data_IF_195393343634
#
_entry.id   IF_195393343634
#
_cell.length_a   1.000
_cell.length_b   1.000
_cell.length_c   1.000
_cell.angle_alpha   90.00
_cell.angle_beta   90.00
_cell.angle_gamma   90.00
#
_symmetry.space_group_name_H-M   'P 1'
#
loop_
_entity.id
_entity.type
_entity.pdbx_description
1 polymer ?
#
# COMPACT_ATOMS: atom_id res chain seq x y z
N UNK A 1 -18.55 -1.83 20.86
CA UNK A 1 -18.25 -1.22 19.75
C UNK A 1 -18.74 0.42 20.20
N UNK A 2 -17.78 1.37 19.88
CA UNK A 2 -17.48 2.77 19.91
C UNK A 2 -17.93 3.17 18.65
N UNK A 3 -18.61 3.99 18.53
CA UNK A 3 -18.86 4.72 17.32
C UNK A 3 -17.94 6.14 16.98
N UNK A 4 -16.70 6.45 15.91
CA UNK A 4 -16.47 7.03 15.70
C UNK A 4 -16.51 8.26 14.34
N UNK A 5 -17.18 9.20 15.20
CA UNK A 5 -17.47 10.22 13.83
C UNK A 5 -16.12 10.50 12.84
N UNK A 6 -15.72 10.45 11.52
CA UNK A 6 -14.68 10.81 11.44
C UNK A 6 -15.03 11.85 10.19
N UNK A 7 -14.19 12.89 10.28
CA UNK A 7 -15.11 14.48 9.21
C UNK A 7 -14.21 13.62 8.06
N UNK A 8 -14.61 13.94 7.11
CA UNK A 8 -14.42 14.13 5.48
C UNK A 8 -12.61 14.09 5.55
N UNK A 9 -11.71 14.89 6.03
CA UNK A 9 -10.55 14.77 5.72
C UNK A 9 -10.31 13.62 6.40
N UNK A 10 -10.72 12.88 7.70
CA UNK A 10 -10.50 11.92 8.11
C UNK A 10 -10.47 11.04 7.48
N UNK A 11 -11.50 10.58 7.33
CA UNK A 11 -11.75 9.73 5.88
C UNK A 11 -11.15 9.33 4.95
N UNK A 12 -10.40 11.14 4.16
CA UNK A 12 -10.03 10.88 3.09
C UNK A 12 -8.53 10.27 3.40
N UNK A 13 -7.67 10.45 4.53
CA UNK A 13 -6.61 9.96 5.22
C UNK A 13 -6.83 8.80 5.01
N UNK A 14 -7.85 8.07 5.62
CA UNK A 14 -7.94 6.54 5.58
C UNK A 14 -8.00 6.02 4.18
N UNK A 15 -8.83 6.64 3.11
CA UNK A 15 -9.11 6.10 1.82
C UNK A 15 -7.46 6.45 1.05
N UNK A 16 -6.78 7.04 1.47
CA UNK A 16 -5.36 7.38 0.84
C UNK A 16 -4.21 6.72 1.51
N UNK A 17 -4.28 5.84 2.79
CA UNK A 17 -3.33 4.95 3.35
C UNK A 17 -4.08 4.02 2.53
N UNK A 18 -5.38 3.52 2.17
CA UNK A 18 -5.63 1.85 1.60
C UNK A 18 -5.43 2.05 0.40
N UNK A 19 -5.55 3.09 -0.24
CA UNK A 19 -5.13 3.49 -1.51
C UNK A 19 -3.18 3.03 -1.81
N UNK A 20 -2.55 3.77 -0.93
CA UNK A 20 -1.23 3.48 -1.02
C UNK A 20 -0.63 1.94 -0.41
N UNK A 21 -1.65 1.28 0.20
CA UNK A 21 -1.39 0.16 0.57
C UNK A 21 -1.69 -0.76 -0.26
N UNK A 22 -2.40 -0.74 -1.55
CA UNK A 22 -2.83 -1.61 -2.36
C UNK A 22 -2.01 -1.55 -3.44
N UNK A 23 -1.22 -0.42 -3.69
CA UNK A 23 -0.52 -0.53 -4.59
C UNK A 23 0.55 -0.95 -3.69
N UNK A 24 1.29 -1.06 -2.73
CA UNK A 24 2.78 -1.59 -2.17
C UNK A 24 2.36 -2.56 -2.10
N UNK A 25 1.23 -3.91 -1.53
CA UNK A 25 1.00 -5.00 -1.22
C UNK A 25 -0.48 -5.42 -1.88
N UNK A 26 -0.22 -6.45 -2.90
CA UNK A 26 -1.27 -6.82 -3.99
C UNK A 26 -1.67 -8.15 -3.22
N UNK A 27 -2.61 -8.50 -2.53
CA UNK A 27 -3.20 -9.52 -2.07
C UNK A 27 -4.34 -9.17 -0.92
N UNK A 28 -5.20 -9.87 -1.11
CA UNK A 28 -6.41 -10.22 0.07
C UNK A 28 -7.00 -8.91 0.82
N UNK A 29 -7.71 -7.88 0.05
CA UNK A 29 -8.21 -7.21 0.92
C UNK A 29 -9.40 -6.93 0.16
N UNK A 30 -11.17 -7.54 0.97
CA UNK A 30 -11.87 -7.32 0.13
C UNK A 30 -12.26 -5.97 0.34
N UNK A 31 -12.01 -5.05 -0.16
CA UNK A 31 -12.74 -4.01 0.02
C UNK A 31 -13.76 -3.26 -0.25
N UNK A 32 -14.77 -4.41 -0.71
CA UNK A 32 -16.18 -3.76 -1.25
C UNK A 32 -16.98 -3.66 0.33
N UNK A 33 -16.76 -2.83 1.68
CA UNK A 33 -17.01 -2.52 2.74
C UNK A 33 -16.25 -1.81 3.62
N UNK A 34 -15.10 -0.75 2.89
CA UNK A 34 -14.61 0.18 3.63
C UNK A 34 -15.49 1.50 3.70
N UNK A 35 -16.00 2.05 2.25
CA UNK A 35 -17.11 2.84 2.58
C UNK A 35 -18.20 2.53 3.45
N UNK A 36 -18.62 1.66 3.74
CA UNK A 36 -19.86 1.00 4.10
C UNK A 36 -19.60 0.99 6.08
N UNK A 37 -18.19 0.38 6.48
CA UNK A 37 -17.85 0.92 7.52
C UNK A 37 -17.83 2.11 7.96
N UNK A 38 -17.12 2.96 7.20
CA UNK A 38 -16.50 4.63 6.97
C UNK A 38 -18.29 5.22 7.51
N UNK A 39 -19.21 5.05 6.43
CA UNK A 39 -20.77 5.05 6.95
C UNK A 39 -21.20 4.75 8.39
N UNK A 40 -20.91 3.53 8.51
CA UNK A 40 -21.42 2.86 9.85
C UNK A 40 -20.62 3.74 11.54
N UNK A 41 -19.52 4.64 10.98
CA UNK A 41 -19.09 5.14 12.27
C UNK A 41 -18.08 4.10 13.55
N UNK A 42 -17.84 3.18 12.83
CA UNK A 42 -17.17 2.19 13.10
C UNK A 42 -15.65 2.81 13.71
N UNK A 43 -15.43 2.60 14.91
CA UNK A 43 -13.80 2.63 15.56
C UNK A 43 -13.00 1.71 15.26
N UNK A 44 -13.29 0.34 14.75
CA UNK A 44 -12.61 -1.13 13.97
C UNK A 44 -13.26 -1.07 13.11
N UNK A 45 -12.62 -0.76 11.11
CA UNK A 45 -12.62 -0.91 10.09
C UNK A 45 -12.96 -2.39 9.51
N UNK A 46 -13.32 -2.37 8.56
CA UNK A 46 -12.74 -4.34 7.88
C UNK A 46 -10.98 -4.05 7.90
N UNK A 47 -10.62 -5.26 7.97
CA UNK A 47 -9.40 -5.44 7.73
C UNK A 47 -8.55 -5.34 9.36
N UNK A 48 -9.41 -5.10 9.98
CA UNK A 48 -9.01 -4.57 11.64
C UNK A 48 -8.03 -3.13 11.83
N UNK A 49 -8.30 -2.69 10.82
CA UNK A 49 -7.55 -1.14 10.73
C UNK A 49 -8.75 -0.45 12.19
N UNK A 50 -7.56 0.09 12.97
CA UNK A 50 -8.33 0.78 14.40
C UNK A 50 -7.99 2.65 13.80
N UNK A 51 -9.73 3.05 13.97
CA UNK A 51 -9.17 4.23 13.50
C UNK A 51 -10.14 5.51 14.91
N UNK A 52 -9.34 6.29 15.28
CA UNK A 52 -9.37 7.52 15.95
C UNK A 52 -9.93 9.04 15.73
N UNK A 53 -10.85 9.81 16.70
CA UNK A 53 -10.89 10.83 15.41
C UNK A 53 -10.47 12.16 16.54
N UNK A 54 -9.74 11.21 17.83
CA UNK A 54 -9.31 12.30 18.89
C UNK A 54 -8.49 13.59 18.18
N UNK A 55 -8.50 14.62 19.02
CA UNK A 55 -7.39 15.99 18.26
C UNK A 55 -6.10 15.00 19.13
N UNK A 56 -4.97 15.35 17.91
CA UNK A 56 -4.05 15.31 18.46
C UNK A 56 -3.00 13.55 18.44
N UNK A 57 -4.27 13.17 17.87
CA UNK A 57 -4.16 11.66 17.90
C UNK A 57 -3.94 11.19 16.09
N UNK A 58 -3.41 10.59 15.72
CA UNK A 58 -3.28 10.03 14.27
C UNK A 58 -4.69 8.97 13.96
N UNK A 59 -5.56 9.65 12.95
CA UNK A 59 -7.05 9.11 12.30
C UNK A 59 -6.66 7.62 12.61
N UNK A 60 -5.78 6.90 12.13
CA UNK A 60 -5.52 5.46 11.97
C UNK A 60 -4.35 5.09 13.17
N UNK A 61 -5.14 4.50 14.16
CA UNK A 61 -4.71 4.24 15.44
C UNK A 61 -3.46 2.96 15.87
N UNK A 62 -4.10 1.83 14.52
CA UNK A 62 -3.40 0.49 14.47
C UNK A 62 -4.16 -0.45 12.88
N UNK A 63 -3.59 -1.18 12.53
CA UNK A 63 -3.65 -1.40 11.58
C UNK A 63 -2.90 -3.27 11.61
N UNK A 64 -3.81 -4.09 11.98
CA UNK A 64 -4.09 -5.51 12.81
C UNK A 64 -3.48 -6.25 11.82
N UNK A 65 -3.65 -6.31 10.41
CA UNK A 65 -3.09 -7.10 9.40
C UNK A 65 -1.67 -6.82 8.81
N UNK A 66 -1.40 -5.33 9.06
CA UNK A 66 -0.05 -5.04 8.67
C UNK A 66 1.04 -3.89 9.48
N UNK A 67 1.03 -4.15 11.16
CA UNK A 67 1.31 -2.87 11.61
C UNK A 67 2.62 -2.79 11.60
N UNK A 68 3.36 -3.22 10.54
CA UNK A 68 4.73 -2.76 10.55
C UNK A 68 4.73 -1.43 9.56
N UNK A 69 3.55 -1.56 8.73
CA UNK A 69 3.33 -0.68 7.58
C UNK A 69 2.89 0.57 8.56
N UNK A 70 1.69 0.58 9.43
CA UNK A 70 1.27 1.13 9.99
C UNK A 70 2.73 1.93 10.87
N UNK A 71 3.25 1.36 11.67
CA UNK A 71 4.60 1.54 12.34
C UNK A 71 5.54 2.59 11.72
N UNK A 72 5.79 2.21 10.39
CA UNK A 72 6.69 3.33 9.01
C UNK A 72 5.72 4.51 9.22
N UNK A 73 4.47 4.37 8.18
CA UNK A 73 3.76 5.83 8.41
C UNK A 73 3.09 6.55 9.66
N UNK A 74 3.15 6.16 10.95
CA UNK A 74 2.51 6.98 12.06
C UNK A 74 3.37 6.92 13.08
N UNK A 75 4.47 5.96 13.11
CA UNK A 75 5.53 6.08 14.13
C UNK A 75 6.88 6.38 13.78
N UNK A 76 7.20 6.65 12.08
CA UNK A 76 8.68 6.83 11.48
C UNK A 76 9.48 5.82 11.99
N UNK A 77 8.95 4.32 12.24
CA UNK A 77 9.73 3.38 12.26
C UNK A 77 9.86 3.07 10.86
N UNK A 78 11.17 3.39 10.53
CA UNK A 78 11.87 3.09 9.07
C UNK A 78 12.32 1.68 9.01
N UNK A 79 12.69 1.06 10.26
CA UNK A 79 13.26 -0.04 10.53
C UNK A 79 11.77 -1.22 9.92
N UNK A 80 10.44 -1.01 10.03
CA UNK A 80 9.97 -1.76 10.16
C UNK A 80 9.26 -2.31 8.70
N UNK A 81 9.76 -1.65 7.78
CA UNK A 81 9.57 -1.65 6.42
C UNK A 81 11.11 -1.72 5.71
N UNK A 82 12.10 -3.08 5.52
CA UNK A 82 13.34 -3.21 4.94
C UNK A 82 13.22 -2.93 3.47
N UNK A 83 11.62 -3.53 2.67
CA UNK A 83 11.54 -3.46 1.48
C UNK A 83 11.40 -2.13 0.75
N UNK A 84 11.49 -0.67 1.46
CA UNK A 84 11.35 0.20 0.96
C UNK A 84 12.79 1.31 1.60
N UNK A 85 12.78 2.14 0.44
CA UNK A 85 13.78 3.69 1.09
C UNK A 85 13.08 4.45 1.99
N UNK A 86 13.70 5.34 2.74
CA UNK A 86 13.59 6.44 3.72
C UNK A 86 12.70 7.62 2.89
N UNK A 87 13.43 7.82 1.45
CA UNK A 87 13.05 8.60 0.80
C UNK A 87 11.03 8.10 0.12
N UNK A 88 11.04 6.65 -0.16
CA UNK A 88 9.54 6.50 -0.69
C UNK A 88 8.66 6.41 0.31
N UNK A 89 9.39 6.05 1.59
CA UNK A 89 8.72 6.29 3.12
C UNK A 89 7.89 7.39 3.08
N UNK A 90 8.71 8.44 3.51
CA UNK A 90 8.78 10.14 3.31
C UNK A 90 7.56 10.28 2.71
N UNK A 91 8.18 10.15 1.28
CA UNK A 91 6.58 10.05 0.20
C UNK A 91 5.22 9.99 0.79
N UNK A 92 5.13 8.76 1.20
CA UNK A 92 4.17 7.58 1.57
C UNK A 92 3.50 8.01 2.31
N UNK A 93 4.04 8.82 3.38
CA UNK A 93 3.89 9.66 4.62
C UNK A 93 3.03 10.77 4.44
N UNK A 94 3.73 11.82 3.79
CA UNK A 94 3.14 12.75 2.94
C UNK A 94 2.39 12.53 2.65
N UNK A 95 2.06 11.82 1.64
CA UNK A 95 0.90 11.59 0.35
C UNK A 95 -0.13 11.04 1.69
N UNK A 96 -0.38 10.19 2.39
CA UNK A 96 -1.07 9.80 3.75
C UNK A 96 -1.55 10.33 4.64
N UNK A 97 -0.65 11.79 5.20
CA UNK A 97 -0.89 12.19 5.99
C UNK A 97 -1.58 13.78 5.55
N UNK A 98 -1.23 14.54 4.68
CA UNK A 98 -1.36 15.63 3.83
C UNK A 98 -1.52 15.96 2.84
N UNK A 99 -1.93 14.52 1.89
CA UNK A 99 -2.31 14.54 0.67
C UNK A 99 -1.41 15.31 -0.55
N UNK A 100 -0.78 15.67 0.27
CA UNK A 100 0.67 16.50 -0.78
C UNK A 100 1.59 15.13 -1.64
N UNK A 101 1.48 15.08 -2.43
CA UNK A 101 2.51 14.37 -3.36
C UNK A 101 2.10 13.27 -4.35
N UNK A 102 2.01 12.86 -5.30
CA UNK A 102 2.44 11.79 -6.01
C UNK A 102 2.20 10.51 -5.11
N UNK A 103 1.10 9.41 -5.80
CA UNK A 103 0.63 8.13 -5.32
C UNK A 103 1.86 7.74 -5.50
N UNK A 104 2.69 7.09 -4.31
CA UNK A 104 3.74 6.33 -3.82
C UNK A 104 4.04 5.06 -4.85
N UNK A 105 4.17 4.68 -6.41
CA UNK A 105 4.60 3.79 -6.80
C UNK A 105 6.25 2.43 -6.48
N UNK A 106 5.42 1.53 -5.86
CA UNK A 106 7.00 0.69 -5.95
C UNK A 106 7.60 0.80 -6.80
N UNK A 107 9.04 1.24 -7.24
CA UNK A 107 9.92 1.59 -7.99
C UNK A 107 10.65 0.22 -8.31
N UNK A 108 10.54 -0.93 -7.18
CA UNK A 108 10.78 -2.58 -7.39
C UNK A 108 9.75 -3.73 -8.71
N UNK A 109 8.57 -2.71 -8.47
CA UNK A 109 7.60 -3.71 -9.83
C UNK A 109 7.96 -2.60 -11.16
N UNK A 110 8.31 -1.60 -11.43
CA UNK A 110 8.73 -1.66 -12.45
C UNK A 110 10.02 -2.55 -12.58
N UNK A 111 10.69 -2.56 -11.83
CA UNK A 111 12.52 -3.39 -12.46
C UNK A 111 12.14 -4.83 -12.53
N UNK A 112 11.10 -5.32 -11.60
CA UNK A 112 10.74 -6.78 -11.59
C UNK A 112 9.53 -7.44 -13.06
N UNK A 113 8.94 -6.12 -13.39
CA UNK A 113 8.13 -5.93 -14.59
C UNK A 113 8.81 -6.11 -16.04
N UNK A 114 9.86 -5.15 -15.75
CA UNK A 114 10.95 -4.93 -16.90
C UNK A 114 11.73 -6.28 -16.94
N UNK A 115 12.57 -6.77 -15.50
CA UNK A 115 12.90 -8.07 -15.75
C UNK A 115 12.06 -9.08 -16.39
N UNK A 116 10.89 -9.58 -16.28
CA UNK A 116 9.80 -10.27 -16.66
C UNK A 116 9.59 -9.81 -18.05
N UNK A 117 9.19 -8.96 -18.24
CA UNK A 117 9.58 -8.55 -20.04
C UNK A 117 10.38 -8.80 -20.63
N UNK A 118 11.80 -8.19 -20.35
CA UNK A 118 13.28 -8.91 -20.45
C UNK A 118 13.55 -10.10 -20.57
N UNK A 119 13.29 -10.80 -19.64
CA UNK A 119 12.95 -12.58 -19.78
C UNK A 119 12.47 -13.09 -20.83
N UNK A 120 11.00 -12.26 -21.35
CA UNK A 120 10.38 -12.98 -22.31
C UNK A 120 10.87 -12.81 -23.45
N UNK A 121 11.92 -12.10 -23.81
CA UNK A 121 12.15 -11.47 -25.27
C UNK A 121 13.87 -12.36 -25.32
N UNK A 122 14.38 -13.35 -24.50
CA UNK A 122 15.50 -14.12 -24.80
C UNK A 122 14.93 -15.24 -24.80
N UNK A 123 14.13 -16.26 -25.49
CA UNK A 123 13.53 -17.32 -25.30
C UNK A 123 13.51 -17.73 -26.91
N UNK A 124 14.09 -17.31 -27.85
CA UNK A 124 13.95 -17.65 -29.25
C UNK A 124 14.98 -17.36 -30.50
N UNK A 125 16.13 -17.95 -29.71
CA UNK A 125 17.57 -17.97 -30.24
C UNK A 125 17.81 -19.10 -30.13
N UNK A 126 17.45 -20.33 -29.82
CA UNK A 126 18.46 -21.48 -29.55
C UNK A 126 17.90 -22.78 -30.76
N UNK A 127 17.83 -22.65 -31.81
CA UNK A 127 17.47 -23.51 -32.22
C UNK A 127 18.75 -24.23 -33.45
N UNK A 128 19.11 -25.29 -33.13
CA UNK A 128 20.46 -25.71 -33.74
C UNK A 128 20.19 -25.80 -35.33
N UNK A 129 21.15 -25.22 -36.19
CA UNK A 129 20.73 -25.42 -37.54
C UNK A 129 20.25 -26.83 -38.25
N UNK A 130 19.54 -27.57 -38.96
CA UNK A 130 19.26 -28.59 -39.46
C UNK A 130 20.52 -28.94 -40.58
N UNK A 131 21.06 -30.34 -40.33
CA UNK A 131 21.86 -30.52 -41.28
C UNK A 131 20.99 -29.99 -43.07
N UNK A 132 22.30 -30.35 -43.46
CA UNK A 132 21.84 -30.59 -45.18
C UNK A 132 21.46 -31.97 -45.26
N UNK A 133 20.24 -31.48 -46.29
CA UNK A 133 19.42 -32.42 -47.21
C UNK A 133 20.37 -33.75 -47.93
N UNK A 134 21.42 -34.88 -47.94
CA UNK A 134 21.90 -35.72 -48.61
C UNK A 134 21.55 -35.52 -49.77
#
# INVERSE_FOLDING_TARGET
MAQVVLSEEQKDVVRRYVTAWRRWRPGIRAFARLEDDLAKRYDILVDGIAVDNRPGRPVITADEKDGKFHAAIFRNDDGAVPDMTADELEQTRQFIIHGEGTVPIRKWRERKLEARIGAAHHDETDFPPLPPAA
#
